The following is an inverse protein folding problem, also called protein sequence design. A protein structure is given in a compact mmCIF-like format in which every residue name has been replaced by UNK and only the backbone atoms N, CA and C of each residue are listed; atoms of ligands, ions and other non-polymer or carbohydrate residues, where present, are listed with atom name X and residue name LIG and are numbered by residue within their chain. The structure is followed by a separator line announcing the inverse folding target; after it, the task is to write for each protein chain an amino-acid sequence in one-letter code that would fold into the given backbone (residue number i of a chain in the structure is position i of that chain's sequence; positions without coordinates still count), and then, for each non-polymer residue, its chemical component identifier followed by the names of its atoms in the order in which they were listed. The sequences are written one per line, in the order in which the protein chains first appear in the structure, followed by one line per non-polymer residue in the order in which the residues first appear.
data_IF_210220660184
#
_entry.id   IF_210220660184
#
_cell.length_a   1.000
_cell.length_b   1.000
_cell.length_c   1.000
_cell.angle_alpha   90.00
_cell.angle_beta   90.00
_cell.angle_gamma   90.00
#
_symmetry.space_group_name_H-M   'P 1'
#
loop_
_entity.id
_entity.type
_entity.pdbx_description
1 polymer ?
#
# COMPACT_ATOMS: atom_id res chain seq x y z
N UNK A 1 -12.77 -62.91 -33.97
CA UNK A 1 -12.44 -62.50 -32.58
C UNK A 1 -11.76 -61.12 -32.63
N UNK A 2 -12.76 -60.22 -32.24
CA UNK A 2 -11.98 -58.82 -32.08
C UNK A 2 -11.45 -58.23 -31.03
N UNK A 3 -10.30 -58.48 -30.81
CA UNK A 3 -9.22 -58.07 -29.21
C UNK A 3 -9.88 -56.25 -29.30
N UNK A 4 -10.50 -55.67 -28.18
CA UNK A 4 -10.98 -54.68 -27.41
C UNK A 4 -9.51 -54.12 -26.85
N UNK A 5 -8.51 -53.42 -27.89
CA UNK A 5 -7.34 -52.54 -26.91
C UNK A 5 -8.21 -51.68 -25.59
N UNK A 6 -8.32 -51.86 -24.73
CA UNK A 6 -8.71 -50.50 -23.61
C UNK A 6 -7.05 -50.14 -23.28
N UNK A 7 -7.49 -48.48 -23.79
CA UNK A 7 -5.93 -47.81 -23.47
C UNK A 7 -6.65 -46.85 -22.34
N UNK A 8 -5.61 -47.43 -20.98
CA UNK A 8 -6.21 -47.26 -19.88
C UNK A 8 -5.38 -45.45 -20.06
N UNK A 9 -5.85 -44.70 -20.01
CA UNK A 9 -5.41 -42.99 -19.66
C UNK A 9 -5.23 -43.56 -18.40
N UNK A 10 -4.08 -42.89 -17.81
CA UNK A 10 -3.44 -42.43 -16.27
C UNK A 10 -3.56 -40.80 -16.48
N UNK A 11 -4.23 -40.35 -16.09
CA UNK A 11 -4.56 -39.30 -15.80
C UNK A 11 -3.92 -38.87 -14.29
N UNK A 12 -2.35 -38.46 -14.37
CA UNK A 12 -1.92 -37.51 -13.55
C UNK A 12 -1.87 -36.92 -13.35
N UNK A 13 -3.10 -36.13 -12.26
CA UNK A 13 -3.30 -35.43 -11.81
C UNK A 13 -2.13 -34.80 -10.54
N UNK A 14 -1.32 -33.83 -11.03
CA UNK A 14 0.00 -33.45 -10.47
C UNK A 14 -1.22 -32.48 -9.51
N UNK A 15 -1.14 -32.75 -8.15
CA UNK A 15 -1.59 -31.48 -7.30
C UNK A 15 -0.17 -30.40 -7.09
N UNK A 16 -0.26 -29.51 -7.54
CA UNK A 16 0.68 -28.76 -7.11
C UNK A 16 -0.02 -28.15 -5.94
N UNK A 17 0.78 -28.66 -4.83
CA UNK A 17 0.81 -27.82 -3.30
C UNK A 17 0.92 -26.61 -3.73
N UNK A 18 -0.34 -25.21 -3.61
CA UNK A 18 0.84 -24.01 -3.73
C UNK A 18 0.74 -23.69 -1.86
N UNK A 19 2.20 -24.10 -1.69
CA UNK A 19 2.10 -23.40 -0.37
C UNK A 19 2.81 -21.93 -0.45
N UNK A 20 1.65 -21.48 0.12
CA UNK A 20 1.93 -19.90 0.47
C UNK A 20 3.51 -19.54 0.64
N UNK A 21 3.95 -19.03 -0.59
CA UNK A 21 5.57 -18.61 -0.41
C UNK A 21 6.04 -17.63 0.80
N UNK A 22 6.43 -17.81 2.03
CA UNK A 22 6.24 -16.69 2.93
C UNK A 22 7.60 -16.29 2.81
N UNK A 23 7.43 -14.54 2.62
CA UNK A 23 9.09 -13.98 2.16
C UNK A 23 10.13 -13.89 3.08
N UNK A 24 11.28 -13.48 3.63
CA UNK A 24 11.82 -13.03 4.32
C UNK A 24 11.38 -11.76 4.36
N UNK A 25 11.56 -10.62 4.95
CA UNK A 25 11.40 -9.03 5.04
C UNK A 25 12.72 -8.29 4.45
N UNK A 26 12.89 -7.85 3.40
CA UNK A 26 14.36 -7.17 3.91
C UNK A 26 13.63 -5.43 3.73
N UNK A 27 14.87 -4.91 4.12
CA UNK A 27 14.28 -3.45 4.78
C UNK A 27 15.17 -2.75 3.47
N UNK A 28 14.88 -0.95 3.44
CA UNK A 28 15.60 -0.31 2.91
C UNK A 28 15.55 1.11 3.34
N UNK A 29 15.94 2.14 4.00
CA UNK A 29 15.58 3.61 4.33
C UNK A 29 15.78 3.96 3.11
N UNK A 30 14.48 5.08 2.68
CA UNK A 30 15.53 5.92 1.72
C UNK A 30 14.74 7.28 1.96
N UNK A 31 15.65 8.58 1.25
CA UNK A 31 14.81 9.79 1.02
C UNK A 31 14.67 10.35 -0.44
N UNK A 32 13.57 10.16 -0.82
CA UNK A 32 13.27 11.01 -2.43
C UNK A 32 12.92 12.41 -2.41
N UNK A 33 13.05 12.80 -3.51
CA UNK A 33 12.61 14.39 -3.64
C UNK A 33 11.79 14.34 -4.51
N UNK A 34 10.45 15.05 -4.53
CA UNK A 34 9.32 15.65 -5.53
C UNK A 34 10.14 16.74 -6.21
N UNK A 35 10.51 17.09 -6.66
CA UNK A 35 10.92 18.46 -7.57
C UNK A 35 9.68 18.95 -8.04
N UNK A 36 8.59 18.97 -8.25
CA UNK A 36 7.35 19.12 -8.54
C UNK A 36 6.46 19.71 -6.97
N UNK A 37 7.20 19.49 -5.95
CA UNK A 37 6.61 20.15 -4.92
C UNK A 37 7.75 20.80 -4.19
N UNK A 38 8.43 21.58 -5.04
CA UNK A 38 9.72 22.51 -4.26
C UNK A 38 10.60 21.59 -3.58
N UNK A 39 11.09 20.68 -4.25
CA UNK A 39 12.28 19.53 -3.84
C UNK A 39 11.62 19.36 -2.48
N UNK A 40 10.55 18.76 -2.06
CA UNK A 40 9.96 18.32 -1.21
C UNK A 40 11.00 16.85 -0.76
N UNK A 41 11.52 17.27 0.25
CA UNK A 41 12.35 15.50 0.79
C UNK A 41 11.03 14.19 1.55
N UNK A 42 11.11 13.13 0.61
CA UNK A 42 9.99 12.56 1.47
C UNK A 42 11.23 10.97 1.44
N UNK A 43 10.84 10.86 2.96
CA UNK A 43 11.57 9.89 3.61
C UNK A 43 10.51 8.76 3.96
N UNK A 44 11.17 7.56 3.34
CA UNK A 44 10.53 6.30 3.72
C UNK A 44 11.36 5.14 4.12
N UNK A 45 10.78 4.14 4.82
CA UNK A 45 10.91 2.89 4.97
C UNK A 45 10.40 1.61 3.94
N UNK A 46 11.35 1.26 2.94
CA UNK A 46 10.52 0.03 2.06
C UNK A 46 11.05 -1.31 2.91
N UNK A 47 10.02 -2.33 3.06
CA UNK A 47 10.02 -3.63 3.11
C UNK A 47 9.33 -4.50 1.96
N UNK A 48 10.19 -5.28 1.80
CA UNK A 48 10.07 -6.17 0.52
C UNK A 48 10.13 -7.50 0.82
N UNK A 49 9.81 -8.37 -0.16
CA UNK A 49 10.05 -9.66 -0.14
C UNK A 49 11.56 -10.07 -0.38
N UNK A 50 12.67 -10.27 0.50
CA UNK A 50 13.88 -10.54 0.41
C UNK A 50 14.13 -12.23 0.18
N UNK A 51 15.67 -12.50 -0.03
CA UNK A 51 16.09 -14.00 -0.22
C UNK A 51 16.55 -14.15 1.35
N UNK A 52 16.64 -13.25 2.23
CA UNK A 52 17.12 -13.17 3.39
C UNK A 52 16.29 -12.03 4.23
N UNK A 53 16.02 -12.16 5.75
CA UNK A 53 15.67 -10.87 6.57
C UNK A 53 17.08 -10.43 7.11
N UNK A 54 16.81 -8.82 6.74
CA UNK A 54 17.89 -7.70 7.09
C UNK A 54 17.62 -6.43 5.79
N UNK A 55 18.79 -5.73 6.21
CA UNK A 55 18.93 -4.63 5.75
C UNK A 55 19.63 -4.34 4.50
N UNK A 56 19.17 -3.90 3.54
CA UNK A 56 19.61 -3.81 1.75
C UNK A 56 20.10 -5.21 1.08
N UNK A 57 19.17 -6.70 1.58
CA UNK A 57 19.25 -8.15 0.96
C UNK A 57 18.79 -7.82 -0.51
N UNK A 58 18.96 -8.59 -0.77
CA UNK A 58 18.69 -9.05 -3.01
C UNK A 58 16.82 -9.29 -2.19
N UNK A 59 16.37 -8.87 -3.41
CA UNK A 59 15.20 -9.45 -3.26
C UNK A 59 14.76 -10.89 -3.55
N UNK A 60 13.82 -11.16 -3.56
CA UNK A 60 13.60 -12.51 -3.78
C UNK A 60 12.67 -12.60 -5.60
N UNK A 61 12.99 -13.36 -6.01
CA UNK A 61 12.75 -13.77 -7.22
C UNK A 61 10.87 -13.29 -7.95
N UNK A 62 10.89 -12.61 -8.38
CA UNK A 62 9.74 -12.27 -9.00
C UNK A 62 9.27 -10.99 -8.99
N UNK A 63 8.14 -10.66 -9.27
CA UNK A 63 7.42 -8.83 -9.09
C UNK A 63 6.57 -8.85 -8.17
N UNK A 64 6.07 -7.64 -7.58
CA UNK A 64 5.42 -8.26 -6.19
C UNK A 64 4.51 -6.72 -6.51
N UNK A 65 3.30 -6.19 -5.70
CA UNK A 65 2.41 -5.36 -6.05
C UNK A 65 3.07 -4.01 -4.22
N UNK A 66 2.54 -3.58 -4.66
CA UNK A 66 3.26 -1.73 -3.85
C UNK A 66 2.00 -1.74 -3.01
N UNK A 67 2.09 -1.58 -1.70
CA UNK A 67 1.28 -0.89 -0.74
C UNK A 67 1.82 0.19 -0.13
N UNK A 68 1.55 1.65 -0.60
CA UNK A 68 1.61 2.99 0.35
C UNK A 68 1.28 3.14 1.46
N UNK A 69 2.13 3.01 2.78
CA UNK A 69 1.73 3.63 3.95
C UNK A 69 1.30 4.56 4.31
N UNK A 70 0.25 5.07 5.38
CA UNK A 70 -0.02 6.82 5.33
C UNK A 70 0.48 6.37 7.24
N UNK A 71 0.68 6.84 8.22
CA UNK A 71 0.99 6.52 9.92
C UNK A 71 0.00 7.36 9.91
N UNK A 72 -0.26 7.35 11.29
CA UNK A 72 -1.16 8.18 12.24
C UNK A 72 -0.36 9.66 12.88
N UNK A 73 -1.63 10.48 13.35
CA UNK A 73 -1.13 11.75 13.64
C UNK A 73 0.10 11.70 14.88
N UNK A 74 1.27 12.41 14.54
CA UNK A 74 2.59 12.15 15.76
C UNK A 74 3.20 11.16 16.01
N UNK A 75 3.36 10.23 14.70
CA UNK A 75 3.50 9.06 14.53
C UNK A 75 4.84 8.65 13.49
N UNK A 76 5.46 7.60 13.26
CA UNK A 76 5.59 7.36 11.96
C UNK A 76 5.81 6.43 11.10
N UNK A 77 6.11 5.89 9.85
CA UNK A 77 6.46 4.53 9.93
C UNK A 77 6.65 3.44 10.61
N UNK A 78 7.52 3.73 11.46
CA UNK A 78 8.46 2.83 12.05
C UNK A 78 7.36 2.66 12.64
N UNK A 79 6.49 3.19 13.75
CA UNK A 79 5.21 2.59 14.32
C UNK A 79 4.41 1.11 14.23
N UNK A 80 4.57 1.31 12.52
CA UNK A 80 3.59 0.34 11.68
C UNK A 80 4.43 -0.86 10.99
N UNK A 81 5.43 -1.33 11.53
CA UNK A 81 5.97 -2.05 11.05
C UNK A 81 5.41 -3.85 11.27
N UNK A 82 4.21 -4.10 11.91
CA UNK A 82 3.39 -4.75 11.93
C UNK A 82 2.65 -4.84 10.70
N UNK A 83 2.50 -3.82 10.14
CA UNK A 83 1.95 -4.05 8.27
C UNK A 83 2.97 -4.42 7.52
N UNK A 84 4.45 -4.60 7.04
CA UNK A 84 5.59 -5.33 7.07
C UNK A 84 5.27 -6.67 7.17
N UNK A 85 5.10 -6.72 8.46
CA UNK A 85 5.25 -8.16 9.07
C UNK A 85 3.70 -8.52 8.47
N UNK A 86 2.64 -8.16 8.29
CA UNK A 86 1.90 -8.98 7.92
C UNK A 86 1.94 -9.25 6.41
N UNK A 87 2.26 -8.02 5.46
CA UNK A 87 1.90 -8.42 3.77
C UNK A 87 3.40 -8.58 3.11
N UNK A 88 4.01 -8.14 4.40
CA UNK A 88 5.66 -8.42 3.27
C UNK A 88 5.74 -9.86 3.03
N UNK A 89 5.62 -11.02 3.80
CA UNK A 89 5.54 -12.42 3.67
C UNK A 89 4.40 -13.22 2.75
N UNK A 90 3.54 -12.50 2.22
CA UNK A 90 2.65 -12.36 1.45
C UNK A 90 2.90 -12.21 -0.05
N UNK A 91 3.88 -11.34 -0.15
CA UNK A 91 4.37 -11.46 -1.34
C UNK A 91 4.08 -9.45 -1.76
N UNK A 92 4.03 -8.87 -0.98
CA UNK A 92 4.07 -7.30 -0.99
C UNK A 92 5.07 -6.98 -0.77
N UNK A 93 5.45 -5.84 -1.52
CA UNK A 93 6.53 -4.57 -0.98
C UNK A 93 5.77 -3.51 -0.05
N UNK A 94 5.92 -3.54 1.17
CA UNK A 94 5.44 -2.22 2.04
C UNK A 94 6.18 -0.71 1.87
N UNK A 95 5.60 0.08 1.35
CA UNK A 95 5.98 1.26 1.54
C UNK A 95 6.08 2.33 3.03
N UNK A 96 6.30 2.68 3.60
CA UNK A 96 6.41 3.05 5.33
C UNK A 96 7.01 4.62 5.04
N UNK A 97 5.67 5.62 4.84
CA UNK A 97 6.10 6.77 4.32
C UNK A 97 6.30 7.93 6.15
N UNK A 98 7.91 8.27 5.97
CA UNK A 98 8.06 9.01 7.19
C UNK A 98 8.45 10.27 7.29
N UNK A 99 7.15 10.75 6.20
CA UNK A 99 6.84 12.74 6.39
C UNK A 99 5.85 13.11 7.52
N UNK A 100 5.65 13.81 7.78
CA UNK A 100 4.66 14.49 8.34
C UNK A 100 4.51 14.23 9.90
N UNK A 101 5.62 13.79 10.55
CA UNK A 101 5.84 13.17 11.86
C UNK A 101 5.56 14.17 13.49
N UNK A 102 5.51 15.50 12.90
CA UNK A 102 5.64 16.17 13.91
C UNK A 102 4.02 16.51 14.78
N UNK A 103 4.24 16.58 16.45
CA UNK A 103 2.90 17.10 16.50
C UNK A 103 2.56 18.27 16.32
N UNK A 104 3.40 19.44 16.16
CA UNK A 104 2.86 20.81 15.20
C UNK A 104 3.51 21.03 14.46
N UNK A 105 2.34 21.72 13.50
CA UNK A 105 2.34 21.97 11.89
C UNK A 105 2.53 20.54 10.92
N UNK A 106 1.82 19.57 11.06
CA UNK A 106 1.71 18.40 10.53
C UNK A 106 0.20 19.28 8.87
N UNK A 107 0.67 18.98 8.17
CA UNK A 107 -0.44 19.24 7.20
C UNK A 107 -0.43 17.86 6.29
N UNK A 108 -1.94 17.40 6.76
CA UNK A 108 -2.53 16.75 5.92
C UNK A 108 -2.71 16.45 4.57
N UNK A 109 -2.73 17.46 3.91
CA UNK A 109 -2.94 17.92 2.24
C UNK A 109 -1.11 17.67 2.21
N UNK A 110 -0.45 17.98 2.67
CA UNK A 110 1.02 17.09 1.94
C UNK A 110 1.37 16.45 2.21
N UNK A 111 1.17 15.65 3.33
CA UNK A 111 0.61 14.30 3.41
C UNK A 111 -0.17 13.44 2.87
N UNK A 112 -0.54 13.87 2.05
CA UNK A 112 -1.48 13.02 1.18
C UNK A 112 -0.96 13.06 -0.10
N UNK A 113 0.10 14.52 -0.57
CA UNK A 113 0.95 14.73 -1.78
C UNK A 113 2.01 13.90 -1.77
N UNK A 114 1.98 13.48 -0.20
CA UNK A 114 3.52 12.33 -0.69
C UNK A 114 3.48 10.69 -0.98
N UNK A 115 2.19 10.74 -0.13
CA UNK A 115 1.35 9.15 -0.79
C UNK A 115 1.23 8.73 -2.19
N UNK A 116 0.59 10.14 -2.54
CA UNK A 116 0.51 10.22 -3.86
C UNK A 116 1.85 9.86 -4.76
N UNK A 117 2.77 10.86 -4.29
CA UNK A 117 4.27 11.17 -4.97
C UNK A 117 4.69 9.36 -4.79
N UNK A 118 4.51 8.50 -3.71
CA UNK A 118 5.31 7.52 -3.81
C UNK A 118 4.62 6.51 -4.21
N UNK A 119 3.34 6.61 -4.63
CA UNK A 119 2.56 5.84 -5.30
C UNK A 119 3.16 5.67 -6.95
N UNK A 120 3.46 7.09 -7.59
CA UNK A 120 3.72 7.04 -8.63
C UNK A 120 5.65 6.83 -8.44
N UNK A 121 6.20 7.43 -7.71
CA UNK A 121 7.41 7.00 -7.71
C UNK A 121 8.39 5.71 -7.76
N UNK A 122 7.28 4.52 -6.83
CA UNK A 122 7.94 3.22 -7.23
C UNK A 122 7.57 2.37 -8.19
N UNK A 123 6.59 2.85 -8.70
CA UNK A 123 7.04 2.88 -10.39
C UNK A 123 7.43 3.08 -11.54
N UNK A 124 8.10 4.36 -11.59
CA UNK A 124 9.24 5.25 -11.85
C UNK A 124 10.82 4.33 -11.37
N UNK A 125 10.79 4.27 -10.11
CA UNK A 125 11.80 3.00 -9.66
C UNK A 125 11.83 1.47 -10.52
N UNK A 126 10.99 0.82 -10.80
CA UNK A 126 10.34 -0.13 -11.09
C UNK A 126 11.10 -0.27 -13.08
N UNK A 127 10.93 1.13 -13.25
CA UNK A 127 11.35 1.00 -15.03
C UNK A 127 13.00 1.75 -14.90
N UNK A 128 13.23 2.52 -13.93
CA UNK A 128 14.70 2.60 -14.31
C UNK A 128 16.23 1.64 -13.62
N UNK A 129 16.82 1.30 -14.41
CA UNK A 129 17.45 -0.03 -14.84
C UNK A 129 18.79 0.20 -13.72
N UNK A 130 19.03 1.36 -12.88
CA UNK A 130 19.99 1.76 -11.57
C UNK A 130 19.35 1.54 -10.42
N UNK A 131 18.09 1.29 -10.41
CA UNK A 131 17.15 1.62 -9.03
C UNK A 131 17.51 0.06 -8.54
N UNK A 132 17.40 -0.32 -7.41
CA UNK A 132 17.21 -1.76 -6.49
C UNK A 132 15.32 -1.78 -6.55
N UNK A 133 15.15 -1.85 -7.20
CA UNK A 133 13.70 -1.90 -7.42
C UNK A 133 13.35 -2.36 -8.78
N UNK A 134 14.29 -2.17 -10.11
CA UNK A 134 14.23 -2.38 -11.38
C UNK A 134 13.60 -4.09 -11.57
N UNK A 135 12.57 -4.09 -12.55
CA UNK A 135 11.75 -4.91 -12.64
C UNK A 135 11.48 -5.58 -11.90
N UNK A 136 11.17 -5.57 -10.22
CA UNK A 136 10.96 -5.97 -8.82
C UNK A 136 9.21 -5.65 -8.54
N UNK A 137 8.25 -4.73 -9.02
CA UNK A 137 7.48 -4.47 -8.91
C UNK A 137 5.94 -4.39 -10.34
N UNK A 138 4.59 -5.10 -9.70
CA UNK A 138 3.69 -5.37 -10.52
C UNK A 138 3.67 -3.80 -11.02
N UNK A 139 2.59 -3.28 -12.00
CA UNK A 139 2.05 -2.67 -12.18
C UNK A 139 0.55 -1.93 -11.18
N UNK A 140 0.91 -2.66 -10.34
CA UNK A 140 -0.26 -2.47 -8.78
C UNK A 140 0.04 -1.55 -7.92
N UNK A 141 -0.52 -0.64 -7.75
CA UNK A 141 -0.20 0.02 -6.18
C UNK A 141 -1.79 0.61 -5.48
N UNK A 142 -1.41 0.34 -4.35
CA UNK A 142 -2.32 -0.21 -3.57
C UNK A 142 -1.85 1.29 -2.65
N UNK A 143 -2.74 2.25 -1.86
CA UNK A 143 -2.40 3.31 -0.64
C UNK A 143 -3.25 2.84 0.58
N UNK A 144 -2.68 2.74 1.15
CA UNK A 144 -3.00 2.04 2.98
C UNK A 144 -2.79 3.12 3.44
N UNK A 145 -3.67 3.17 5.15
CA UNK A 145 -3.23 4.70 6.05
C UNK A 145 -4.22 4.23 7.40
N UNK A 146 -3.78 4.62 8.07
CA UNK A 146 -4.16 4.69 9.34
C UNK A 146 -4.90 6.28 10.26
N UNK A 147 -6.06 6.48 10.53
CA UNK A 147 -6.17 7.23 11.29
C UNK A 147 -6.04 8.78 10.20
N UNK A 148 -5.09 9.60 10.60
CA UNK A 148 -5.14 11.02 9.85
C UNK A 148 -4.72 10.44 8.56
N UNK A 149 -3.29 9.16 8.49
CA UNK A 149 -2.66 8.71 6.86
C UNK A 149 -4.28 7.50 6.26
N UNK A 150 -5.21 7.34 7.19
CA UNK A 150 -6.14 7.00 6.64
C UNK A 150 -7.13 8.06 5.95
N UNK A 151 -7.14 9.23 6.35
CA UNK A 151 -7.92 10.23 5.74
C UNK A 151 -6.97 11.22 4.85
N UNK A 152 -5.58 11.15 4.71
CA UNK A 152 -4.66 11.56 3.58
C UNK A 152 -4.72 10.22 2.61
N UNK A 153 -5.11 9.43 2.69
CA UNK A 153 -5.21 7.98 1.68
C UNK A 153 -6.20 8.31 0.97
N UNK A 154 -7.32 8.61 1.01
CA UNK A 154 -8.67 9.24 0.58
C UNK A 154 -8.37 10.74 -0.39
N UNK A 155 -7.58 11.68 0.40
CA UNK A 155 -7.08 12.66 -0.22
C UNK A 155 -6.26 12.46 -1.71
N UNK A 156 -5.15 11.67 -1.24
CA UNK A 156 -4.59 11.04 -2.70
C UNK A 156 -4.95 10.20 -3.58
N UNK A 157 -5.90 9.27 -3.42
CA UNK A 157 -6.72 8.58 -4.51
C UNK A 157 -7.61 9.89 -4.73
N UNK A 158 -8.09 10.58 -4.83
CA UNK A 158 -9.10 11.41 -5.56
C UNK A 158 -8.79 12.08 -6.66
N UNK A 159 -9.14 11.53 -8.00
CA UNK A 159 -8.89 11.61 -8.66
C UNK A 159 -7.55 10.91 -9.16
N UNK A 160 -7.11 10.13 -8.93
CA UNK A 160 -5.69 9.41 -9.06
C UNK A 160 -6.35 8.05 -9.95
N UNK A 161 -6.03 8.35 -10.95
CA UNK A 161 -6.16 7.01 -11.89
C UNK A 161 -4.91 5.81 -11.93
N UNK A 162 -3.70 6.25 -11.33
CA UNK A 162 -2.59 5.25 -10.73
C UNK A 162 -2.96 4.23 -9.73
N UNK A 163 -3.57 4.34 -8.92
CA UNK A 163 -3.98 3.62 -7.56
C UNK A 163 -5.01 2.81 -8.12
N UNK A 164 -4.96 1.52 -7.62
CA UNK A 164 -5.54 0.30 -7.77
C UNK A 164 -6.84 0.60 -7.06
N UNK A 165 -6.25 0.33 -5.58
CA UNK A 165 -7.20 0.13 -4.66
C UNK A 165 -6.65 1.32 -2.78
N UNK A 166 -7.96 1.31 -2.29
CA UNK A 166 -7.33 2.16 -0.84
C UNK A 166 -7.58 1.00 0.20
N UNK A 167 -7.03 0.91 1.15
CA UNK A 167 -7.42 0.55 2.46
C UNK A 167 -7.12 1.12 3.68
N UNK A 168 -8.74 1.95 4.00
CA UNK A 168 -8.07 2.65 5.70
C UNK A 168 -8.87 2.15 6.72
N UNK A 169 -7.93 2.30 7.61
CA UNK A 169 -8.15 1.99 9.50
C UNK A 169 -8.66 3.00 9.91
N UNK A 170 -9.87 3.22 10.39
CA UNK A 170 -10.54 4.47 10.92
C UNK A 170 -9.73 5.64 10.51
N UNK A 171 -10.07 5.98 9.31
CA UNK A 171 -9.98 7.44 8.60
C UNK A 171 -10.41 8.38 9.49
N UNK A 172 -9.52 9.35 9.78
CA UNK A 172 -9.86 10.33 10.22
C UNK A 172 -10.28 11.78 9.10
N UNK A 173 -11.12 12.41 9.56
CA UNK A 173 -11.48 13.74 8.33
C UNK A 173 -10.40 14.44 8.88
N UNK A 174 -9.69 15.47 7.58
CA UNK A 174 -8.35 16.12 7.71
C UNK A 174 -8.71 17.21 7.06
N UNK A 175 -7.68 17.93 6.76
CA UNK A 175 -7.88 19.86 6.49
C UNK A 175 -6.66 19.45 4.94
N UNK A 176 -7.09 19.24 4.19
CA UNK A 176 -8.33 19.50 3.47
C UNK A 176 -9.23 18.12 3.09
N UNK A 177 -10.49 18.50 3.38
CA UNK A 177 -11.73 17.26 3.56
C UNK A 177 -11.36 15.87 3.35
N UNK A 178 -11.56 15.00 3.66
CA UNK A 178 -11.29 13.43 3.11
C UNK A 178 -12.75 12.96 2.90
N UNK A 179 -13.54 13.63 3.73
CA UNK A 179 -15.10 13.35 3.76
C UNK A 179 -15.54 13.88 1.53
N UNK A 180 -15.42 14.94 1.91
CA UNK A 180 -15.38 15.58 0.38
C UNK A 180 -14.35 15.09 -1.19
N UNK A 181 -13.28 14.69 -0.19
CA UNK A 181 -12.59 13.89 -1.75
C UNK A 181 -13.16 12.39 -1.98
N UNK A 182 -13.91 11.87 -1.19
CA UNK A 182 -14.30 10.53 -1.18
C UNK A 182 -15.54 10.21 -2.70
N UNK A 183 -16.15 11.87 -2.51
CA UNK A 183 -16.50 11.71 -3.84
C UNK A 183 -15.83 11.56 -5.16
N UNK A 184 -14.75 11.68 -5.13
CA UNK A 184 -13.82 11.47 -6.49
C UNK A 184 -12.82 10.32 -6.09
N UNK A 185 -13.06 9.93 -5.11
CA UNK A 185 -12.48 8.40 -5.65
C UNK A 185 -13.02 7.13 -5.99
N UNK A 186 -12.04 6.89 -7.44
CA UNK A 186 -12.67 6.49 -8.15
C UNK A 186 -12.39 4.63 -8.19
N UNK A 187 -11.40 4.15 -7.15
CA UNK A 187 -11.01 2.47 -6.86
C UNK A 187 -11.65 2.44 -5.85
N UNK A 188 -11.71 0.62 -6.10
CA UNK A 188 -12.11 0.11 -4.73
C UNK A 188 -11.61 0.25 -3.59
N UNK A 189 -12.34 0.46 -2.45
CA UNK A 189 -12.10 0.83 -1.38
C UNK A 189 -12.58 0.19 -0.05
N UNK A 190 -11.44 -0.19 0.81
CA UNK A 190 -12.50 -0.55 2.33
C UNK A 190 -11.90 0.47 2.98
N UNK A 191 -12.81 0.21 3.87
CA UNK A 191 -12.99 1.59 5.34
C UNK A 191 -12.95 0.33 6.39
N UNK A 192 -11.89 0.25 7.24
CA UNK A 192 -12.43 -0.27 8.90
C UNK A 192 -12.14 0.21 9.76
N UNK A 193 -13.42 -0.15 10.80
CA UNK A 193 -13.18 1.22 11.79
C UNK A 193 -13.97 0.32 12.93
N UNK A 194 -13.36 0.70 14.41
CA UNK A 194 -13.32 0.16 15.48
C UNK A 194 -15.23 0.66 16.06
N UNK A 195 -15.68 -0.26 16.05
CA UNK A 195 -17.03 0.29 16.95
C UNK A 195 -17.12 1.13 18.32
N UNK A 196 -16.37 0.91 18.86
CA UNK A 196 -16.22 1.81 20.09
C UNK A 196 -14.91 2.69 20.29
N UNK A 197 -14.23 3.00 18.74
CA UNK A 197 -13.38 3.95 18.56
C UNK A 197 -13.63 5.64 19.17
N UNK A 198 -13.34 5.86 20.20
CA UNK A 198 -13.16 7.37 21.21
C UNK A 198 -12.33 7.71 20.15
N UNK A 199 -11.56 7.62 19.31
CA UNK A 199 -10.54 8.77 18.92
C UNK A 199 -10.79 9.22 17.71
N UNK A 200 -11.88 8.52 16.51
CA UNK A 200 -12.14 8.40 15.51
C UNK A 200 -13.63 7.98 15.72
N UNK A 201 -14.48 8.07 16.28
CA UNK A 201 -15.80 7.63 16.11
C UNK A 201 -16.19 7.30 14.75
N UNK A 202 -16.88 6.50 14.34
CA UNK A 202 -17.62 5.82 13.02
C UNK A 202 -18.43 6.85 12.43
N UNK A 203 -19.28 7.38 13.17
CA UNK A 203 -20.11 8.96 12.39
C UNK A 203 -18.64 10.00 11.97
N UNK A 204 -17.43 10.33 12.61
CA UNK A 204 -17.02 11.61 12.30
C UNK A 204 -16.37 11.68 10.82
N UNK A 205 -15.88 10.32 10.57
CA UNK A 205 -14.64 10.21 10.02
C UNK A 205 -15.19 8.95 8.63
N UNK A 206 -15.12 7.57 9.39
CA UNK A 206 -15.25 6.58 8.66
C UNK A 206 -16.41 6.93 7.67
N UNK A 207 -18.39 6.39 8.63
CA UNK A 207 -19.00 6.66 8.10
C UNK A 207 -19.34 7.63 6.90
N UNK A 208 -18.76 8.94 7.05
CA UNK A 208 -19.25 9.98 6.23
C UNK A 208 -18.15 9.56 5.06
N UNK A 209 -17.18 9.16 4.61
CA UNK A 209 -16.46 8.94 3.65
C UNK A 209 -16.89 7.96 3.01
N UNK A 210 -17.33 6.54 3.43
CA UNK A 210 -17.71 5.78 3.05
C UNK A 210 -19.03 6.15 2.18
N UNK A 211 -20.09 6.77 2.98
CA UNK A 211 -21.19 7.07 2.13
C UNK A 211 -20.85 7.89 0.93
N UNK A 212 -19.71 9.00 0.76
CA UNK A 212 -19.06 9.67 -0.19
C UNK A 212 -18.94 9.40 -1.75
N UNK A 213 -18.11 7.80 -1.35
CA UNK A 213 -17.89 7.18 -2.39
C UNK A 213 -18.93 6.54 -3.34
N UNK A 214 -18.77 7.49 -4.99
CA UNK A 214 -20.04 7.33 -5.44
C UNK A 214 -19.35 6.47 -6.97
N UNK A 215 -19.85 5.53 -7.60
CA UNK A 215 -19.51 4.88 -8.69
C UNK A 215 -18.15 3.74 -8.43
N UNK A 216 -18.26 3.06 -7.41
CA UNK A 216 -17.00 2.55 -6.73
C UNK A 216 -17.84 0.97 -7.07
N UNK A 217 -17.60 0.12 -7.51
CA UNK A 217 -18.43 -1.27 -7.95
C UNK A 217 -18.17 -2.44 -6.70
#
# INVERSE_FOLDING_TARGET
MKQIVSVLFLLIFSTVLLFAQNYPIGNRSITYTDAARSNRSVAVVVQYPATAAGTDVAFAAGTFPVVIFGHGFAMSGDNYDNIGQALVPQGYVVVLVNTETSLFGTSHGNFAGDLAFMAQKMQSENSTSTSPFFQKLTNKTAIMGHSMGGGATILAAANNTQIATTVTLAPAETDPSSISAALNTKVPSLVVVGEDDCVVPAADGPTPIYNNFTGIP
#
